data_IF_995646309335
#
_entry.id   IF_995646309335
#
_cell.length_a   1.000
_cell.length_b   1.000
_cell.length_c   1.000
_cell.angle_alpha   90.00
_cell.angle_beta   90.00
_cell.angle_gamma   90.00
#
_symmetry.space_group_name_H-M   'P 1'
#
loop_
_entity.id
_entity.type
_entity.pdbx_description
1 polymer ?
#
# COMPACT_ATOMS: atom_id res chain seq x y z
N UNK A 1 -2.02 -0.42 -15.04
CA UNK A 1 -2.66 -0.67 -13.08
C UNK A 1 -2.03 0.26 -12.53
N UNK A 2 -2.55 1.47 -12.13
CA UNK A 2 -1.71 2.05 -11.38
C UNK A 2 -1.54 1.06 -9.73
N UNK A 3 -0.55 1.03 -9.05
CA UNK A 3 0.15 0.15 -7.82
C UNK A 3 -0.43 0.94 -6.30
N UNK A 4 -0.19 2.51 -6.52
CA UNK A 4 -0.38 3.29 -5.53
C UNK A 4 -0.02 4.51 -6.15
N UNK A 5 -1.42 5.27 -5.36
CA UNK A 5 -1.93 6.69 -6.02
C UNK A 5 -2.21 7.43 -4.16
N UNK A 6 -1.76 8.70 -4.23
CA UNK A 6 -2.08 9.81 -3.10
C UNK A 6 -3.49 10.27 -3.30
N UNK A 7 -4.66 10.38 -2.54
CA UNK A 7 -5.59 10.30 -2.58
C UNK A 7 -6.15 11.58 -1.17
N UNK A 8 -5.83 13.14 -1.27
CA UNK A 8 -6.65 13.55 -0.45
C UNK A 8 -5.41 13.14 1.14
N UNK A 9 -5.85 12.67 1.90
CA UNK A 9 -5.31 12.23 3.47
C UNK A 9 -4.81 10.56 3.51
N UNK A 10 -4.84 10.01 2.50
CA UNK A 10 -4.25 8.63 2.53
C UNK A 10 -3.85 8.13 1.02
N UNK A 11 -3.45 6.79 1.20
CA UNK A 11 -2.24 6.32 0.38
C UNK A 11 -3.12 4.73 0.05
N UNK A 12 -3.92 5.17 -1.69
CA UNK A 12 -4.24 4.22 -2.16
C UNK A 12 -3.43 2.98 -3.06
N UNK A 13 -3.68 1.89 -2.35
CA UNK A 13 -2.58 0.87 -2.68
C UNK A 13 -3.08 -0.18 -3.32
N UNK A 14 -2.58 -0.90 -4.17
CA UNK A 14 -3.20 -2.41 -4.56
C UNK A 14 -3.13 -3.41 -3.86
N UNK A 15 -4.11 -4.05 -3.08
CA UNK A 15 -3.73 -5.39 -2.25
C UNK A 15 -3.20 -6.53 -2.80
N UNK A 16 -2.07 -6.66 -3.03
CA UNK A 16 -1.55 -7.83 -3.65
C UNK A 16 -1.82 -9.49 -3.15
N UNK A 17 -2.34 -9.52 -2.23
CA UNK A 17 -2.80 -10.86 -1.52
C UNK A 17 -4.24 -11.57 -2.41
N UNK A 18 -5.06 -10.76 -3.07
CA UNK A 18 -6.10 -10.80 -3.69
C UNK A 18 -5.61 -11.12 -4.97
N UNK A 19 -4.70 -10.32 -5.80
CA UNK A 19 -4.30 -11.25 -6.81
C UNK A 19 -3.83 -12.32 -7.02
N UNK A 20 -4.14 -13.34 -8.29
CA UNK A 20 -4.98 -12.67 -9.51
C UNK A 20 -6.36 -12.45 -8.99
N UNK A 21 -6.80 -13.41 -8.22
CA UNK A 21 -8.17 -13.42 -8.35
C UNK A 21 -9.32 -12.32 -8.34
N UNK A 22 -8.65 -11.32 -7.57
CA UNK A 22 -9.17 -9.84 -7.41
C UNK A 22 -8.68 -8.75 -7.18
N UNK A 23 -9.09 -7.48 -8.11
CA UNK A 23 -8.73 -6.26 -8.10
C UNK A 23 -9.21 -5.84 -6.74
N UNK A 24 -8.20 -5.54 -5.32
CA UNK A 24 -9.26 -4.57 -4.51
C UNK A 24 -7.78 -3.62 -3.91
N UNK A 25 -8.52 -2.13 -3.75
CA UNK A 25 -7.79 -1.26 -3.29
C UNK A 25 -7.18 -1.27 -1.64
N UNK A 26 -6.85 -0.90 -1.19
CA UNK A 26 -6.62 -0.53 0.77
C UNK A 26 -5.79 1.11 0.45
N UNK A 27 -6.69 1.46 1.77
CA UNK A 27 -6.58 3.40 1.68
C UNK A 27 -5.35 3.26 3.02
N UNK A 28 -4.28 3.66 3.34
CA UNK A 28 -3.65 3.37 4.35
C UNK A 28 -3.54 5.13 4.43
N UNK A 29 -3.83 5.52 5.57
CA UNK A 29 -3.88 7.11 6.37
C UNK A 29 -2.85 7.19 7.82
N UNK A 30 -2.55 6.24 8.39
CA UNK A 30 -1.76 6.08 10.05
C UNK A 30 -0.57 5.40 9.73
N UNK A 31 0.24 5.79 10.41
CA UNK A 31 1.56 4.86 10.78
C UNK A 31 0.91 3.07 10.90
N UNK A 32 0.42 2.83 11.56
CA UNK A 32 -0.61 1.09 11.64
C UNK A 32 -0.90 0.56 10.23
N UNK A 33 -1.72 1.60 9.78
CA UNK A 33 -1.99 0.78 8.33
C UNK A 33 -1.03 0.67 7.78
N UNK A 34 0.29 1.84 7.43
CA UNK A 34 1.65 1.46 6.64
C UNK A 34 2.26 0.34 7.01
N UNK A 35 2.59 0.22 8.84
CA UNK A 35 3.29 -0.91 8.61
C UNK A 35 2.86 -2.09 8.80
N UNK A 36 1.46 -2.47 8.54
CA UNK A 36 0.26 -3.37 8.43
C UNK A 36 0.29 -4.26 7.12
N UNK A 37 0.49 -2.94 6.25
CA UNK A 37 0.01 -3.10 4.98
C UNK A 37 1.51 -3.78 3.87
N UNK A 38 2.65 -3.57 4.31
CA UNK A 38 4.07 -4.22 4.65
C UNK A 38 4.04 -5.45 5.29
N UNK A 39 3.84 -5.70 6.36
CA UNK A 39 4.18 -7.09 6.80
C UNK A 39 3.56 -7.93 6.88
N UNK A 40 1.95 -7.54 6.56
CA UNK A 40 0.98 -8.46 6.21
C UNK A 40 0.85 -8.82 4.59
N UNK A 41 2.25 -8.30 3.82
CA UNK A 41 2.00 -8.06 2.12
C UNK A 41 1.30 -7.74 1.72
N UNK A 42 0.21 -7.08 2.52
CA UNK A 42 -0.64 -5.81 0.97
C UNK A 42 0.27 -5.53 -0.52
N UNK A 43 1.25 -4.71 0.18
CA UNK A 43 2.52 -4.32 -0.83
C UNK A 43 3.21 -5.15 -0.28
N UNK A 44 4.14 -5.77 -1.47
CA UNK A 44 5.93 -6.80 -1.57
C UNK A 44 6.58 -5.98 -2.81
N UNK A 45 7.62 -6.34 -3.01
CA UNK A 45 8.65 -6.00 -3.40
C UNK A 45 9.23 -4.80 -3.22
N UNK A 46 10.64 -4.72 -3.37
CA UNK A 46 11.41 -4.01 -2.36
C UNK A 46 11.11 -2.42 -2.72
N UNK A 47 11.12 -1.89 -4.36
CA UNK A 47 10.53 -0.80 -4.74
C UNK A 47 9.65 -0.53 -3.90
N UNK A 48 8.71 -0.79 -3.94
CA UNK A 48 7.18 -0.62 -3.70
C UNK A 48 7.13 -0.52 -2.26
N UNK A 49 7.96 -1.35 -1.46
CA UNK A 49 8.36 -1.29 0.17
C UNK A 49 8.41 0.24 0.53
N UNK A 50 9.85 0.62 -0.20
CA UNK A 50 10.18 1.90 0.13
C UNK A 50 9.23 3.07 -0.62
N UNK A 51 8.66 3.10 -1.76
CA UNK A 51 8.02 3.63 -1.79
C UNK A 51 6.60 3.85 -0.69
N UNK A 52 5.86 3.22 0.04
CA UNK A 52 4.93 2.60 1.38
C UNK A 52 5.83 3.37 2.20
N UNK A 53 6.72 3.29 2.68
CA UNK A 53 7.80 3.68 3.79
C UNK A 53 8.01 4.91 3.52
N UNK A 54 8.15 5.90 2.59
CA UNK A 54 8.28 7.22 2.56
C UNK A 54 7.15 7.70 2.56
N UNK A 55 5.80 7.46 1.81
CA UNK A 55 4.68 8.18 2.39
C UNK A 55 4.05 8.29 3.94
N UNK A 56 4.63 6.77 4.65
CA UNK A 56 4.54 7.00 5.91
C UNK A 56 5.11 8.04 7.22
N UNK A 57 5.85 8.21 6.41
CA UNK A 57 6.76 9.67 7.62
C UNK A 57 6.68 11.15 6.60
N UNK A 58 5.75 11.06 5.29
CA UNK A 58 5.62 12.33 4.98
C UNK A 58 4.54 13.15 5.33
#
# INVERSE_FOLDING_TARGET
MRHIEWKGDSLKILDQRKLPGKIEYAYLKDLEEFYQAIVKMKVRGAPLIGIVGAFAVA
#
